data_IF_232554559413
#
_entry.id   IF_232554559413
#
_cell.length_a   1.000
_cell.length_b   1.000
_cell.length_c   1.000
_cell.angle_alpha   90.00
_cell.angle_beta   90.00
_cell.angle_gamma   90.00
#
_symmetry.space_group_name_H-M   'P 1'
#
loop_
_entity.id
_entity.type
_entity.pdbx_description
1 polymer ?
#
# COMPACT_ATOMS: atom_id res chain seq x y z
N UNK A 1 37.52 33.25 -68.92
CA UNK A 1 37.37 32.28 -67.30
C UNK A 1 36.81 33.64 -66.47
N UNK A 2 37.73 34.61 -66.25
CA UNK A 2 37.62 35.61 -65.66
C UNK A 2 36.43 36.47 -65.02
N UNK A 3 35.68 36.38 -65.80
CA UNK A 3 33.91 37.17 -66.19
C UNK A 3 32.98 36.59 -65.06
N UNK A 4 33.28 35.22 -65.23
CA UNK A 4 32.03 34.09 -64.35
C UNK A 4 32.23 34.29 -63.33
N UNK A 5 33.64 34.21 -63.00
CA UNK A 5 33.98 34.27 -61.38
C UNK A 5 33.60 35.40 -60.46
N UNK A 6 33.83 36.42 -61.28
CA UNK A 6 33.27 37.63 -60.35
C UNK A 6 31.58 37.76 -60.37
N UNK A 7 30.96 36.97 -60.87
CA UNK A 7 29.29 37.32 -61.24
C UNK A 7 28.94 36.27 -59.61
N UNK A 8 29.12 35.66 -59.44
CA UNK A 8 29.09 34.31 -58.52
C UNK A 8 29.63 34.48 -57.26
N UNK A 9 30.73 35.46 -56.76
CA UNK A 9 30.79 35.78 -56.05
C UNK A 9 30.22 37.28 -54.98
N UNK A 10 29.24 37.99 -56.56
CA UNK A 10 28.99 39.17 -56.32
C UNK A 10 26.92 38.84 -55.92
N UNK A 11 26.83 37.19 -55.97
CA UNK A 11 25.73 36.89 -55.53
C UNK A 11 25.81 35.78 -54.19
N UNK A 12 27.09 35.54 -54.07
CA UNK A 12 27.61 34.71 -52.69
C UNK A 12 27.25 35.93 -51.58
N UNK A 13 28.05 37.17 -51.74
CA UNK A 13 28.01 38.50 -50.49
C UNK A 13 26.83 39.42 -50.29
N UNK A 14 25.95 39.24 -51.22
CA UNK A 14 24.40 39.48 -51.35
C UNK A 14 23.65 38.27 -50.24
N UNK A 15 24.04 37.30 -50.80
CA UNK A 15 23.32 35.90 -49.53
C UNK A 15 23.66 36.37 -47.85
N UNK A 16 24.60 36.20 -48.27
CA UNK A 16 25.76 36.34 -46.76
C UNK A 16 25.22 37.59 -46.11
N UNK A 17 25.09 38.55 -46.64
CA UNK A 17 24.53 39.90 -46.04
C UNK A 17 22.95 39.95 -45.90
N UNK A 18 22.48 39.59 -46.60
CA UNK A 18 20.86 39.09 -46.22
C UNK A 18 20.65 38.49 -45.04
N UNK A 19 21.63 37.41 -45.18
CA UNK A 19 21.45 36.34 -43.52
C UNK A 19 22.03 37.22 -42.46
N UNK A 20 22.85 38.35 -42.32
CA UNK A 20 23.23 38.72 -41.27
C UNK A 20 22.76 39.87 -40.73
N UNK A 21 21.49 40.35 -41.67
CA UNK A 21 20.60 41.08 -41.33
C UNK A 21 19.14 40.73 -40.55
N UNK A 22 19.28 39.67 -41.01
CA UNK A 22 18.29 39.05 -40.28
C UNK A 22 18.05 38.16 -39.08
N UNK A 23 19.13 38.63 -38.77
CA UNK A 23 19.93 37.86 -36.98
C UNK A 23 20.09 39.08 -36.42
N UNK A 24 19.38 40.16 -36.65
CA UNK A 24 19.62 41.53 -35.46
C UNK A 24 17.94 42.14 -35.27
N UNK A 25 17.24 41.51 -35.55
CA UNK A 25 15.22 41.68 -35.23
C UNK A 25 15.03 40.67 -33.91
N UNK A 26 15.07 40.04 -33.53
CA UNK A 26 14.40 39.22 -32.11
C UNK A 26 15.53 39.25 -30.91
N UNK A 27 16.37 40.48 -31.14
CA UNK A 27 16.94 40.97 -29.92
C UNK A 27 15.53 41.95 -28.91
N UNK A 28 14.53 41.73 -29.20
CA UNK A 28 13.31 42.83 -28.44
C UNK A 28 12.50 41.80 -28.15
N UNK A 29 12.64 40.39 -27.58
CA UNK A 29 12.06 39.85 -26.22
C UNK A 29 11.63 40.80 -25.27
N UNK A 30 10.63 41.43 -25.85
CA UNK A 30 9.36 42.50 -24.98
C UNK A 30 10.18 42.58 -23.30
N UNK A 31 10.69 43.69 -23.00
CA UNK A 31 10.44 43.95 -21.65
C UNK A 31 8.95 44.78 -21.43
N UNK A 32 8.24 43.49 -21.45
CA UNK A 32 6.68 43.93 -21.21
C UNK A 32 6.90 43.56 -19.55
N UNK A 33 6.91 44.50 -18.61
CA UNK A 33 7.51 44.51 -17.48
C UNK A 33 5.62 44.11 -17.32
N UNK A 34 5.94 42.70 -16.50
CA UNK A 34 4.48 41.82 -16.67
C UNK A 34 4.61 42.53 -14.96
N UNK A 35 3.40 42.94 -15.01
CA UNK A 35 2.94 43.10 -13.89
C UNK A 35 2.10 42.21 -14.01
N UNK A 36 2.35 41.19 -12.84
CA UNK A 36 1.99 40.02 -12.48
C UNK A 36 0.91 40.67 -11.57
N UNK A 37 -0.20 40.10 -11.92
CA UNK A 37 -1.05 40.92 -10.80
C UNK A 37 -1.24 40.14 -9.41
N UNK A 38 -0.36 38.68 -9.61
CA UNK A 38 -0.11 38.13 -8.19
C UNK A 38 1.35 38.31 -7.85
N UNK A 39 1.51 39.39 -6.51
CA UNK A 39 2.53 39.58 -5.64
C UNK A 39 2.55 38.02 -5.33
N UNK A 40 3.52 36.86 -5.37
CA UNK A 40 3.77 35.83 -4.94
C UNK A 40 4.25 36.44 -3.29
N UNK A 41 3.91 35.70 -2.37
CA UNK A 41 3.79 35.98 -0.79
C UNK A 41 5.66 36.18 -0.44
N UNK A 42 5.59 37.12 -0.08
CA UNK A 42 6.63 37.66 0.09
C UNK A 42 7.39 36.98 1.48
N UNK A 43 6.67 36.22 2.13
CA UNK A 43 6.88 35.56 3.79
C UNK A 43 7.56 34.13 3.01
N UNK A 44 8.64 33.41 3.88
CA UNK A 44 8.95 32.30 3.45
C UNK A 44 8.26 31.32 3.77
N UNK A 45 7.15 30.64 3.52
CA UNK A 45 6.48 29.67 4.27
C UNK A 45 6.95 28.02 4.49
N UNK A 46 7.07 28.01 5.35
CA UNK A 46 8.18 26.50 6.07
C UNK A 46 6.64 25.66 5.53
N UNK A 47 6.87 24.51 5.53
CA UNK A 47 6.01 23.36 5.33
C UNK A 47 6.18 22.55 5.13
N UNK A 48 5.09 21.07 5.42
CA UNK A 48 5.49 19.46 5.30
C UNK A 48 4.45 19.21 4.21
N UNK A 49 4.83 18.58 3.33
CA UNK A 49 4.08 17.74 2.02
C UNK A 49 4.48 16.01 2.25
N UNK A 50 3.81 15.36 1.83
CA UNK A 50 3.27 14.06 1.40
C UNK A 50 3.55 13.99 -0.54
N UNK A 51 4.87 13.36 -0.76
CA UNK A 51 5.26 13.53 -2.56
C UNK A 51 3.98 13.25 -3.51
N UNK A 52 2.83 12.59 -3.11
CA UNK A 52 1.59 12.52 -4.06
C UNK A 52 0.46 13.32 -3.42
N UNK A 53 0.87 14.63 -3.64
CA UNK A 53 -0.75 15.30 -3.22
C UNK A 53 -0.77 15.59 -4.50
N UNK A 54 -2.18 15.37 -5.09
CA UNK A 54 -3.48 16.06 -5.81
C UNK A 54 -3.96 16.64 -5.58
N UNK A 55 -4.68 17.84 -6.27
CA UNK A 55 -5.79 18.76 -5.71
C UNK A 55 -6.28 18.09 -5.02
N UNK A 56 -6.78 18.79 -3.78
CA UNK A 56 -7.37 18.43 -2.75
C UNK A 56 -7.03 17.30 -2.02
N UNK A 57 -5.49 16.31 -2.20
CA UNK A 57 -5.27 15.17 -1.41
C UNK A 57 -5.02 16.01 -0.21
N UNK A 58 -5.31 14.89 1.02
CA UNK A 58 -4.55 15.13 2.14
C UNK A 58 -3.34 14.42 2.34
N UNK A 59 -2.87 15.46 2.55
CA UNK A 59 -1.42 15.09 3.45
C UNK A 59 -1.18 13.90 4.60
N UNK A 60 -1.26 12.91 4.36
CA UNK A 60 -1.45 11.91 4.59
C UNK A 60 -0.25 10.57 4.14
N UNK A 61 0.90 10.06 5.29
CA UNK A 61 1.23 8.91 4.67
C UNK A 61 0.90 7.53 5.66
N UNK A 62 0.37 6.29 4.65
CA UNK A 62 -0.29 5.70 4.77
C UNK A 62 0.74 4.37 5.27
N UNK A 63 0.40 3.89 6.18
CA UNK A 63 0.77 2.24 6.23
C UNK A 63 -0.06 1.14 6.85
N UNK A 64 0.03 -0.08 6.81
CA UNK A 64 -0.61 -1.04 7.39
C UNK A 64 0.21 -1.69 8.02
N UNK A 65 -0.35 -2.54 8.86
CA UNK A 65 0.49 -3.41 9.68
C UNK A 65 -0.80 -4.97 10.42
N UNK A 66 -0.04 -6.02 10.06
CA UNK A 66 -1.11 -7.16 9.80
C UNK A 66 -0.21 -7.51 11.59
N UNK A 67 -1.49 -8.08 12.43
CA UNK A 67 -1.22 -8.40 14.04
C UNK A 67 -1.34 -9.68 13.34
N UNK A 68 -0.72 -11.03 14.36
CA UNK A 68 -0.74 -12.06 14.30
C UNK A 68 -0.24 -12.51 15.59
N UNK A 69 -0.85 -14.13 16.05
CA UNK A 69 -0.36 -14.65 17.31
C UNK A 69 1.08 -14.66 17.65
N UNK A 70 1.76 -14.79 16.62
CA UNK A 70 3.28 -14.40 16.60
C UNK A 70 4.07 -13.40 16.48
N UNK A 71 3.45 -12.03 16.21
CA UNK A 71 3.52 -10.68 16.53
C UNK A 71 3.08 -10.07 15.09
N UNK A 72 3.76 -8.70 15.01
CA UNK A 72 2.69 -7.75 13.86
C UNK A 72 3.98 -7.88 12.72
N UNK A 73 3.21 -8.04 11.32
CA UNK A 73 3.77 -7.62 10.09
C UNK A 73 3.55 -6.15 9.61
N UNK A 74 4.99 -5.89 9.37
CA UNK A 74 4.65 -4.58 8.81
C UNK A 74 5.51 -3.55 9.51
N UNK A 75 5.88 -1.88 8.96
CA UNK A 75 6.65 -1.20 9.88
C UNK A 75 5.89 0.14 9.64
N UNK A 76 5.93 0.40 10.77
CA UNK A 76 5.59 2.38 10.92
C UNK A 76 7.03 3.42 10.73
N UNK A 77 7.29 3.73 9.89
CA UNK A 77 9.11 4.53 9.80
C UNK A 77 8.26 5.40 7.94
N UNK A 78 7.80 6.48 8.39
CA UNK A 78 7.89 7.46 7.87
C UNK A 78 9.63 8.55 7.78
N UNK A 79 9.81 9.25 6.81
CA UNK A 79 10.69 10.16 6.45
C UNK A 79 10.04 11.27 5.24
N UNK A 80 9.83 12.05 5.96
CA UNK A 80 9.43 13.63 5.30
C UNK A 80 10.22 14.67 4.91
N UNK A 81 10.90 15.42 3.53
CA UNK A 81 11.67 16.48 3.71
C UNK A 81 10.52 18.01 4.63
N UNK A 82 11.30 18.96 4.83
CA UNK A 82 10.58 19.89 5.05
C UNK A 82 10.98 20.94 4.21
N UNK A 83 9.88 21.75 3.69
CA UNK A 83 10.02 22.62 2.73
C UNK A 83 9.84 23.61 2.73
N UNK A 84 10.50 24.88 2.01
CA UNK A 84 10.24 26.35 2.08
C UNK A 84 9.83 26.95 0.91
N UNK A 85 9.11 27.89 0.58
CA UNK A 85 8.32 28.14 -0.59
C UNK A 85 9.26 29.15 -0.81
N UNK A 86 10.34 29.49 -0.82
CA UNK A 86 11.96 30.06 -1.14
C UNK A 86 12.98 29.45 -0.21
N UNK A 87 13.96 29.94 -1.34
CA UNK A 87 15.63 29.50 -0.91
C UNK A 87 15.70 30.40 0.56
N UNK A 88 15.51 29.87 2.13
CA UNK A 88 16.05 30.20 2.75
C UNK A 88 17.16 31.15 2.88
N UNK A 89 17.17 32.17 3.40
CA UNK A 89 17.85 33.44 3.77
C UNK A 89 19.30 33.03 4.72
N UNK A 90 19.07 32.59 5.77
CA UNK A 90 19.57 31.93 6.93
C UNK A 90 19.41 30.09 7.09
N UNK A 91 19.68 30.01 8.13
CA UNK A 91 19.40 28.63 7.95
C UNK A 91 17.81 28.53 9.24
N UNK A 92 16.70 27.56 8.57
CA UNK A 92 16.02 27.56 9.49
C UNK A 92 15.73 25.87 10.31
N UNK A 93 15.26 26.69 11.53
CA UNK A 93 15.06 25.30 12.09
C UNK A 93 13.66 24.65 12.39
N UNK A 94 13.36 23.75 12.67
CA UNK A 94 12.05 23.78 12.09
C UNK A 94 11.43 22.39 13.46
N UNK A 95 10.56 22.84 14.46
CA UNK A 95 10.54 21.62 15.75
C UNK A 95 9.10 21.38 15.51
N UNK A 96 8.96 20.06 15.97
CA UNK A 96 7.73 19.36 14.91
C UNK A 96 6.56 18.46 17.24
N UNK A 97 5.58 18.66 16.67
CA UNK A 97 5.14 18.16 17.96
C UNK A 97 3.87 17.02 17.24
N UNK A 98 3.21 15.84 18.00
CA UNK A 98 2.32 15.17 17.90
C UNK A 98 0.99 16.19 18.56
N UNK A 99 -0.27 16.51 17.63
CA UNK A 99 -1.27 17.18 17.95
C UNK A 99 -2.50 16.36 17.93
N UNK A 100 -3.05 15.84 18.84
CA UNK A 100 -3.80 14.30 18.98
C UNK A 100 -4.90 15.32 18.75
N UNK A 101 -5.48 16.73 18.72
CA UNK A 101 -6.30 17.37 19.21
C UNK A 101 -6.77 17.61 17.87
N UNK A 102 -6.20 17.48 16.49
CA UNK A 102 -6.68 17.03 15.28
C UNK A 102 -7.56 15.88 14.60
N UNK A 103 -7.63 15.26 15.77
CA UNK A 103 -8.18 13.87 15.17
C UNK A 103 -9.81 13.74 14.81
N UNK A 104 -10.18 14.17 15.94
CA UNK A 104 -11.80 14.63 15.78
C UNK A 104 -12.14 15.54 14.32
N UNK A 105 -11.59 16.79 14.32
CA UNK A 105 -11.68 17.17 12.73
C UNK A 105 -11.38 16.76 11.66
N UNK A 106 -10.31 15.87 11.61
CA UNK A 106 -10.02 14.94 10.45
C UNK A 106 -10.76 13.75 10.09
N UNK A 107 -11.09 12.95 11.46
CA UNK A 107 -12.47 12.16 10.98
C UNK A 107 -13.58 12.69 10.74
N UNK A 108 -14.07 13.87 11.20
CA UNK A 108 -15.50 14.64 10.60
C UNK A 108 -15.14 15.04 8.97
N UNK A 109 -13.97 15.37 8.83
CA UNK A 109 -13.81 15.79 7.50
C UNK A 109 -13.69 14.78 6.64
N UNK A 110 -13.36 13.90 6.81
CA UNK A 110 -13.23 12.51 5.90
C UNK A 110 -13.83 11.37 6.06
N UNK A 111 -14.73 11.02 7.19
CA UNK A 111 -15.60 10.17 7.19
C UNK A 111 -14.93 9.20 7.74
N UNK A 112 -13.79 9.27 8.81
CA UNK A 112 -12.70 8.29 9.29
C UNK A 112 -13.29 8.08 10.37
N UNK A 113 -12.76 7.21 10.98
CA UNK A 113 -12.90 6.78 12.81
C UNK A 113 -11.65 6.17 13.50
N UNK A 114 -10.64 6.97 12.82
CA UNK A 114 -8.97 6.70 13.31
C UNK A 114 -9.21 7.35 14.78
N UNK A 115 -8.37 6.38 15.88
CA UNK A 115 -8.20 6.45 17.17
C UNK A 115 -6.65 7.21 17.04
N UNK A 116 -6.33 7.85 18.59
CA UNK A 116 -5.09 8.16 18.69
C UNK A 116 -4.23 7.27 19.11
N UNK A 117 -3.00 7.21 18.56
CA UNK A 117 -1.94 6.42 19.13
C UNK A 117 -1.56 6.45 20.46
N UNK A 118 -1.63 5.20 21.08
CA UNK A 118 -1.17 4.88 22.58
C UNK A 118 0.05 6.40 22.95
N UNK A 119 -0.22 6.88 23.87
CA UNK A 119 0.76 7.41 24.55
C UNK A 119 2.54 7.10 24.79
N UNK A 120 3.32 7.44 24.50
CA UNK A 120 5.01 6.79 24.41
C UNK A 120 5.14 6.02 23.23
N UNK A 121 4.15 5.08 22.50
CA UNK A 121 4.85 4.75 21.35
C UNK A 121 4.91 5.19 19.60
N UNK A 122 4.81 6.21 20.07
CA UNK A 122 5.22 6.99 18.33
C UNK A 122 6.43 8.25 19.16
N UNK A 123 7.75 7.29 18.04
CA UNK A 123 8.83 8.49 18.05
C UNK A 123 8.81 9.71 16.97
N UNK A 124 9.08 10.95 17.45
CA UNK A 124 9.82 11.97 16.19
C UNK A 124 11.25 12.40 16.39
N UNK A 125 11.60 13.07 16.14
CA UNK A 125 12.87 13.57 15.68
C UNK A 125 12.51 15.10 15.95
N UNK A 126 12.91 15.88 17.16
CA UNK A 126 12.84 17.24 17.59
C UNK A 126 12.71 18.35 16.65
N UNK A 127 13.85 18.10 15.56
CA UNK A 127 14.31 19.00 14.64
C UNK A 127 14.46 18.62 13.71
N UNK A 128 14.48 19.25 12.32
CA UNK A 128 15.06 19.28 11.24
C UNK A 128 15.40 20.74 10.49
N UNK A 129 16.37 20.85 9.86
CA UNK A 129 17.20 22.45 9.38
C UNK A 129 16.84 21.99 7.98
N UNK A 130 16.36 23.01 7.67
CA UNK A 130 16.86 24.06 5.95
C UNK A 130 17.97 24.79 6.08
N UNK A 131 18.86 24.01 5.16
CA UNK A 131 19.94 25.18 4.87
C UNK A 131 19.59 26.58 4.39
N UNK A 132 20.63 27.29 4.88
CA UNK A 132 20.77 28.74 3.79
C UNK A 132 20.74 28.38 2.80
N UNK A 133 20.14 29.35 1.78
CA UNK A 133 20.48 28.99 0.25
C UNK A 133 19.49 27.73 -0.57
N UNK A 134 18.44 26.73 0.53
CA UNK A 134 17.81 26.17 0.17
C UNK A 134 16.14 26.12 0.42
N UNK A 135 15.47 25.33 -0.29
CA UNK A 135 14.22 25.46 -0.03
C UNK A 135 13.95 24.07 0.29
N UNK A 136 15.00 22.99 0.61
CA UNK A 136 14.36 21.73 0.98
C UNK A 136 15.43 21.45 2.45
N UNK A 137 14.85 20.69 3.48
CA UNK A 137 15.45 20.19 4.51
C UNK A 137 17.08 19.26 3.85
N UNK A 138 17.80 19.61 4.40
CA UNK A 138 18.77 18.71 4.35
C UNK A 138 18.45 17.10 4.75
N UNK A 139 17.92 17.04 6.28
CA UNK A 139 17.35 15.93 6.84
C UNK A 139 15.73 15.93 6.82
N UNK A 140 15.21 14.69 7.39
CA UNK A 140 13.95 14.66 7.26
C UNK A 140 12.73 14.84 8.29
N UNK A 141 11.38 14.97 8.86
CA UNK A 141 10.95 14.68 9.81
C UNK A 141 10.95 13.07 9.76
N UNK A 142 11.56 12.16 10.60
CA UNK A 142 11.32 10.71 11.05
C UNK A 142 9.99 10.43 11.63
N UNK A 143 9.09 10.00 11.42
CA UNK A 143 8.31 9.32 12.93
C UNK A 143 8.04 8.32 12.68
N UNK A 144 8.41 6.89 13.64
CA UNK A 144 7.92 5.55 13.83
C UNK A 144 7.00 5.25 15.33
N UNK A 145 6.73 4.07 15.09
CA UNK A 145 6.43 3.22 15.94
C UNK A 145 7.29 1.67 16.21
N UNK A 146 7.47 1.61 17.26
CA UNK A 146 8.82 0.80 17.84
C UNK A 146 7.75 -0.45 17.43
N UNK A 147 8.95 -1.78 16.47
CA UNK A 147 8.06 -3.18 16.70
C UNK A 147 7.08 -3.81 17.68
N UNK A 148 7.56 -3.60 18.77
CA UNK A 148 6.98 -4.18 19.84
C UNK A 148 5.90 -3.04 20.36
N UNK A 149 5.68 -2.06 20.05
CA UNK A 149 3.89 -1.84 20.06
C UNK A 149 3.75 -1.73 19.22
N UNK A 150 3.44 -2.07 18.43
CA UNK A 150 2.31 -2.66 17.27
C UNK A 150 1.97 -3.84 17.50
N UNK A 151 2.08 -4.66 18.05
CA UNK A 151 0.83 -6.04 18.70
C UNK A 151 0.04 -5.23 19.57
N UNK A 152 0.21 -4.37 20.53
CA UNK A 152 -0.78 -3.51 21.31
C UNK A 152 -1.88 -2.47 20.55
N UNK A 153 -1.29 -2.27 19.37
CA UNK A 153 -2.31 -1.54 18.53
C UNK A 153 -3.65 -2.04 17.96
N UNK A 154 -4.57 -2.07 18.51
CA UNK A 154 -6.03 -2.99 18.92
C UNK A 154 -7.05 -2.93 18.00
N UNK A 155 -7.29 -1.37 17.73
CA UNK A 155 -8.11 -0.80 16.96
C UNK A 155 -8.08 -1.25 15.26
N UNK A 156 -9.02 -1.08 15.11
CA UNK A 156 -8.84 -1.24 13.40
C UNK A 156 -7.63 -0.03 12.45
N UNK A 157 -7.58 1.06 13.15
CA UNK A 157 -6.88 1.78 12.57
C UNK A 157 -6.54 3.39 13.55
N UNK A 158 -5.51 3.49 13.24
CA UNK A 158 -5.06 4.83 14.16
C UNK A 158 -4.26 6.09 13.58
N UNK A 159 -4.13 6.89 14.14
CA UNK A 159 -3.54 8.74 12.92
C UNK A 159 -2.48 9.22 13.90
N UNK A 160 -1.71 9.95 13.80
CA UNK A 160 -0.74 10.73 13.93
C UNK A 160 -0.55 11.67 13.27
N UNK A 161 -1.13 12.96 14.24
CA UNK A 161 -1.22 14.42 13.32
C UNK A 161 0.36 14.41 13.71
N UNK A 162 0.95 15.04 13.17
CA UNK A 162 2.46 15.76 13.32
C UNK A 162 2.42 17.20 12.54
N UNK A 163 2.40 18.24 13.74
CA UNK A 163 2.36 19.18 13.82
C UNK A 163 4.09 20.22 13.92
N UNK A 164 4.12 20.98 13.00
CA UNK A 164 4.93 22.51 12.68
C UNK A 164 4.76 22.81 14.04
N UNK A 165 5.33 22.73 15.30
CA UNK A 165 5.06 23.46 16.54
C UNK A 165 5.84 25.01 16.23
N UNK A 166 7.39 25.13 15.64
CA UNK A 166 7.69 25.99 15.63
C UNK A 166 8.98 26.54 14.63
N UNK A 167 9.08 27.47 14.02
CA UNK A 167 10.47 27.86 13.46
C UNK A 167 11.51 28.58 13.93
N UNK A 168 12.63 28.80 13.81
CA UNK A 168 13.29 29.73 14.20
C UNK A 168 14.84 29.93 13.24
N UNK A 169 15.36 31.11 12.98
CA UNK A 169 16.86 31.37 12.30
C UNK A 169 16.28 32.32 11.12
N UNK A 170 15.70 32.09 10.56
CA UNK A 170 14.92 33.02 9.32
C UNK A 170 13.94 34.14 9.71
N UNK A 171 14.13 35.46 9.98
CA UNK A 171 13.35 36.67 10.31
C UNK A 171 12.01 36.40 9.23
N UNK A 172 12.59 36.12 8.11
CA UNK A 172 11.45 36.40 6.79
C UNK A 172 10.49 34.69 6.53
N UNK A 173 11.17 33.99 7.50
CA UNK A 173 10.36 32.57 7.50
C UNK A 173 8.84 32.53 8.52
N UNK A 174 8.09 31.70 8.02
CA UNK A 174 6.83 31.79 8.83
C UNK A 174 6.26 30.41 8.81
N UNK A 175 5.23 29.57 9.44
CA UNK A 175 4.66 28.68 9.49
C UNK A 175 3.91 28.57 8.48
N UNK A 176 3.39 27.73 7.41
CA UNK A 176 2.23 27.93 6.61
C UNK A 176 1.06 27.69 7.50
N UNK A 177 -0.07 28.39 6.94
CA UNK A 177 -1.31 28.28 7.63
C UNK A 177 -2.20 26.74 7.00
N UNK A 178 -2.08 26.44 6.09
CA UNK A 178 -2.51 25.28 5.54
C UNK A 178 -1.91 23.98 5.61
N UNK A 179 -0.32 23.91 5.12
CA UNK A 179 0.51 22.78 5.20
C UNK A 179 1.81 22.82 6.04
N UNK A 180 0.85 22.95 7.24
CA UNK A 180 1.72 22.98 8.60
C UNK A 180 1.47 21.21 9.35
N UNK A 181 0.77 20.65 8.76
CA UNK A 181 0.09 19.76 9.73
C UNK A 181 0.64 18.12 8.30
N UNK A 182 1.25 16.94 8.72
CA UNK A 182 1.21 16.00 8.54
C UNK A 182 0.63 14.40 9.24
N UNK A 183 -0.31 13.99 8.40
CA UNK A 183 -1.15 12.35 9.12
C UNK A 183 -0.25 11.40 8.97
N UNK A 184 -0.16 10.62 9.32
CA UNK A 184 0.42 9.38 9.56
C UNK A 184 -0.49 8.35 9.90
N UNK A 185 -1.27 7.74 8.97
CA UNK A 185 -2.36 6.94 9.05
C UNK A 185 -1.64 5.33 9.46
N UNK A 186 -2.45 4.81 10.20
CA UNK A 186 -2.17 3.15 10.22
C UNK A 186 -3.17 2.25 10.51
N UNK A 187 -3.12 1.68 9.52
CA UNK A 187 -4.25 0.58 9.55
C UNK A 187 -3.76 -0.57 9.83
N UNK A 188 -4.44 -1.37 10.86
CA UNK A 188 -4.26 -2.58 11.57
C UNK A 188 -5.34 -3.69 11.15
N UNK A 189 -4.89 -4.58 10.54
CA UNK A 189 -5.35 -5.73 10.24
C UNK A 189 -5.42 -7.39 11.26
N UNK A 190 -5.92 -7.85 11.74
CA UNK A 190 -5.59 -9.06 12.22
C UNK A 190 -5.88 -9.98 11.30
N UNK A 191 -4.92 -11.46 11.21
CA UNK A 191 -5.33 -12.37 11.00
C UNK A 191 -4.56 -13.53 11.67
N UNK A 192 -5.43 -14.74 11.59
CA UNK A 192 -4.87 -16.19 12.32
C UNK A 192 -4.23 -16.82 11.95
N UNK A 193 -3.79 -16.68 10.09
CA UNK A 193 -3.36 -17.53 9.14
C UNK A 193 -1.53 -16.78 9.18
N UNK A 194 -1.04 -17.76 8.37
CA UNK A 194 0.47 -17.63 8.42
C UNK A 194 0.46 -17.20 6.57
N UNK A 195 1.69 -16.06 6.61
CA UNK A 195 2.17 -15.32 5.26
C UNK A 195 2.45 -16.33 4.33
N UNK A 196 2.26 -16.65 3.50
CA UNK A 196 2.64 -17.63 2.51
C UNK A 196 3.40 -19.09 2.74
N UNK A 197 2.07 -20.12 3.58
CA UNK A 197 2.86 -20.77 4.05
C UNK A 197 3.40 -22.21 2.99
N UNK A 198 4.08 -22.47 3.20
CA UNK A 198 4.48 -24.29 2.44
C UNK A 198 4.24 -25.51 3.21
N UNK A 199 4.41 -26.59 2.01
CA UNK A 199 4.34 -27.81 2.71
C UNK A 199 5.07 -28.08 3.91
N UNK A 200 6.17 -27.55 4.18
CA UNK A 200 6.41 -28.09 4.96
C UNK A 200 6.60 -27.24 6.26
N UNK A 201 5.57 -26.37 6.16
CA UNK A 201 4.77 -25.74 7.93
C UNK A 201 3.66 -26.91 8.08
N UNK A 202 3.70 -27.63 7.39
CA UNK A 202 2.31 -28.52 7.84
C UNK A 202 2.46 -29.88 8.61
N UNK A 203 2.76 -29.65 10.11
CA UNK A 203 2.90 -30.28 10.78
C UNK A 203 1.92 -31.55 11.44
N UNK A 204 1.34 -31.59 11.16
CA UNK A 204 0.43 -32.56 11.13
C UNK A 204 -0.15 -33.59 10.28
N UNK A 205 -0.57 -34.52 10.33
CA UNK A 205 -0.87 -35.67 9.55
C UNK A 205 -2.26 -35.32 8.73
N UNK A 206 -1.74 -35.36 6.92
CA UNK A 206 -3.04 -35.71 6.47
C UNK A 206 -3.85 -36.68 6.60
N UNK A 207 -5.14 -36.02 6.18
CA UNK A 207 -6.62 -36.92 6.61
C UNK A 207 -6.67 -37.53 5.46
N UNK A 208 -5.94 -39.03 5.35
CA UNK A 208 -6.39 -39.67 4.21
C UNK A 208 -7.85 -40.62 3.58
N UNK A 209 -8.52 -40.73 4.74
CA UNK A 209 -10.55 -40.95 4.22
C UNK A 209 -11.03 -39.32 4.48
N UNK A 210 -11.50 -39.54 2.86
CA UNK A 210 -11.99 -38.07 2.42
C UNK A 210 -13.43 -38.83 1.96
N UNK A 211 -13.83 -39.82 2.08
CA UNK A 211 -14.89 -40.63 1.90
C UNK A 211 -16.57 -39.71 2.16
N UNK A 212 -16.76 -38.83 2.93
CA UNK A 212 -17.49 -38.51 3.92
C UNK A 212 -17.92 -37.12 3.58
N UNK A 213 -16.65 -36.66 3.39
CA UNK A 213 -16.55 -34.98 3.05
C UNK A 213 -17.61 -34.35 1.61
N UNK A 214 -17.89 -33.58 1.64
CA UNK A 214 -18.75 -33.08 0.34
C UNK A 214 -18.56 -31.57 0.42
N UNK A 215 -18.62 -31.23 -0.85
CA UNK A 215 -18.85 -29.34 -0.72
C UNK A 215 -20.17 -28.88 -1.83
N UNK A 216 -19.67 -26.91 -1.83
CA UNK A 216 -20.40 -26.38 -2.77
C UNK A 216 -19.66 -25.07 -2.94
N UNK A 217 -19.80 -25.02 -4.41
CA UNK A 217 -19.21 -23.07 -4.62
C UNK A 217 -20.52 -22.69 -5.14
N UNK A 218 -20.53 -21.59 -4.88
CA UNK A 218 -21.46 -20.52 -4.77
C UNK A 218 -21.74 -20.12 -6.17
N UNK A 219 -21.14 -20.76 -7.24
CA UNK A 219 -20.91 -20.21 -8.98
C UNK A 219 -21.34 -21.43 -9.58
N UNK A 220 -21.72 -20.84 -11.05
CA UNK A 220 -21.59 -21.97 -12.21
C UNK A 220 -20.45 -23.05 -11.89
N UNK A 221 -20.73 -24.34 -12.05
CA UNK A 221 -19.40 -25.43 -12.52
C UNK A 221 -20.00 -25.52 -13.78
N UNK A 222 -19.03 -25.09 -14.45
CA UNK A 222 -18.53 -25.42 -16.03
C UNK A 222 -18.14 -26.75 -16.32
N UNK A 223 -17.23 -27.16 -15.89
CA UNK A 223 -16.85 -28.54 -16.21
C UNK A 223 -16.65 -29.37 -15.10
N UNK A 224 -16.68 -30.68 -14.49
CA UNK A 224 -16.11 -31.37 -13.16
C UNK A 224 -17.71 -30.99 -12.62
N UNK A 225 -16.80 -31.17 -11.18
CA UNK A 225 -17.76 -31.75 -10.25
C UNK A 225 -17.17 -31.12 -8.82
N UNK A 226 -17.68 -30.46 -7.37
CA UNK A 226 -16.54 -29.82 -6.31
C UNK A 226 -16.22 -31.55 -6.10
N UNK A 227 -17.50 -32.69 -6.25
CA UNK A 227 -16.53 -33.69 -5.37
C UNK A 227 -15.29 -34.53 -5.73
N UNK A 228 -14.97 -33.66 -7.21
CA UNK A 228 -13.24 -33.81 -7.33
C UNK A 228 -12.27 -33.76 -6.45
N UNK A 229 -12.55 -32.63 -5.54
CA UNK A 229 -11.61 -32.39 -4.77
C UNK A 229 -11.54 -33.33 -3.15
N UNK A 230 -12.25 -34.57 -3.11
CA UNK A 230 -11.96 -35.41 -2.34
C UNK A 230 -12.18 -36.76 -2.84
N UNK A 231 -11.89 -36.77 -4.35
CA UNK A 231 -11.67 -38.63 -4.67
C UNK A 231 -10.13 -38.70 -5.13
N UNK A 232 -9.37 -38.08 -4.76
CA UNK A 232 -7.89 -38.53 -4.70
C UNK A 232 -7.32 -38.71 -6.12
N UNK A 233 -8.11 -38.24 -6.92
CA UNK A 233 -7.58 -38.22 -8.67
C UNK A 233 -7.36 -36.96 -8.80
N UNK A 234 -5.71 -36.79 -8.73
CA UNK A 234 -5.14 -35.22 -9.29
C UNK A 234 -5.53 -34.83 -10.66
N UNK A 235 -6.29 -35.87 -11.63
CA UNK A 235 -6.90 -35.51 -12.92
C UNK A 235 -8.57 -34.73 -12.79
N UNK A 236 -8.77 -35.74 -12.18
CA UNK A 236 -10.25 -34.74 -11.72
C UNK A 236 -10.57 -33.36 -11.16
N UNK A 237 -11.16 -32.72 -11.18
CA UNK A 237 -11.53 -31.13 -11.68
C UNK A 237 -13.02 -30.69 -11.22
N UNK A 238 -12.86 -29.68 -10.31
CA UNK A 238 -14.05 -28.51 -10.63
C UNK A 238 -13.41 -27.55 -11.06
N UNK A 239 -14.20 -26.81 -11.83
CA UNK A 239 -14.15 -25.70 -13.43
C UNK A 239 -15.37 -24.85 -13.06
N UNK A 240 -14.73 -23.52 -12.06
CA UNK A 240 -15.95 -22.51 -12.04
C UNK A 240 -15.05 -21.45 -12.07
N UNK A 241 -16.45 -19.99 -11.55
CA UNK A 241 -16.09 -19.01 -11.16
C UNK A 241 -15.05 -18.96 -10.19
N UNK A 242 -14.63 -17.36 -9.79
CA UNK A 242 -14.42 -17.31 -8.28
C UNK A 242 -15.57 -16.94 -7.37
N UNK A 243 -15.42 -17.50 -6.41
CA UNK A 243 -16.85 -17.82 -5.25
C UNK A 243 -16.19 -18.06 -4.13
N UNK A 244 -17.86 -18.70 -3.36
CA UNK A 244 -17.35 -19.20 -1.75
C UNK A 244 -17.84 -20.88 -2.08
N UNK A 245 -16.52 -21.30 -2.29
CA UNK A 245 -16.17 -22.78 -1.71
C UNK A 245 -16.52 -22.80 0.19
N UNK A 246 -17.29 -23.74 -0.22
CA UNK A 246 -17.56 -24.47 1.71
C UNK A 246 -17.75 -26.19 0.93
N UNK A 247 -16.58 -26.56 2.57
CA UNK A 247 -16.46 -27.83 2.51
C UNK A 247 -16.95 -28.62 3.99
N UNK A 248 -17.53 -29.28 3.65
CA UNK A 248 -18.30 -30.06 5.01
C UNK A 248 -17.84 -31.56 4.98
N UNK A 249 -16.82 -31.76 5.58
CA UNK A 249 -16.07 -33.07 6.43
C UNK A 249 -16.67 -34.55 7.00
N UNK A 250 -18.26 -34.04 7.19
CA UNK A 250 -18.85 -35.18 7.45
C UNK A 250 -19.02 -35.33 9.06
N UNK A 251 -17.78 -34.80 9.81
CA UNK A 251 -18.31 -34.62 11.01
C UNK A 251 -16.97 -33.59 11.57
N UNK A 252 -17.41 -33.01 13.26
CA UNK A 252 -16.20 -32.31 13.70
C UNK A 252 -14.95 -32.99 13.68
N UNK A 253 -13.82 -31.89 12.96
CA UNK A 253 -12.08 -33.00 13.35
C UNK A 253 -11.71 -31.50 13.72
N UNK A 254 -11.11 -32.08 15.01
CA UNK A 254 -10.51 -31.73 15.69
C UNK A 254 -9.00 -31.09 15.80
N UNK A 255 -8.28 -30.46 15.90
CA UNK A 255 -7.11 -30.02 15.87
C UNK A 255 -6.48 -29.74 14.32
N UNK A 256 -7.46 -29.04 13.30
CA UNK A 256 -6.68 -28.84 12.19
C UNK A 256 -5.68 -27.71 12.23
N UNK A 257 -4.25 -27.91 11.40
CA UNK A 257 -3.49 -27.34 11.38
C UNK A 257 -3.02 -26.63 10.36
N UNK A 258 -3.62 -27.03 9.49
CA UNK A 258 -3.45 -26.78 7.66
C UNK A 258 -4.44 -27.10 6.79
N UNK A 259 -4.44 -26.78 5.99
CA UNK A 259 -4.65 -26.92 4.96
C UNK A 259 -4.11 -26.93 3.24
N UNK A 260 -4.57 -27.91 2.46
CA UNK A 260 -4.02 -28.00 0.96
C UNK A 260 -5.00 -28.10 -0.21
N UNK A 261 -4.66 -27.18 -1.09
CA UNK A 261 -5.79 -27.29 -2.00
C UNK A 261 -4.33 -27.66 -3.22
N UNK A 262 -5.02 -28.51 -4.83
CA UNK A 262 -3.99 -28.47 -5.76
C UNK A 262 -5.44 -28.23 -6.97
N UNK A 263 -4.32 -27.43 -8.10
CA UNK A 263 -5.11 -26.75 -9.01
C UNK A 263 -4.57 -27.60 -10.45
N UNK A 264 -5.45 -27.69 -11.04
CA UNK A 264 -5.23 -28.53 -12.73
C UNK A 264 -4.15 -28.11 -13.64
N UNK A 265 -4.24 -26.67 -13.09
CA UNK A 265 -2.59 -26.14 -14.05
C UNK A 265 -2.67 -24.63 -12.75
N UNK A 266 -1.52 -23.91 -12.59
CA UNK A 266 -1.36 -23.27 -11.73
C UNK A 266 -2.07 -22.11 -12.03
N UNK A 267 -2.31 -21.39 -13.52
CA UNK A 267 -2.89 -20.47 -13.60
C UNK A 267 -4.22 -20.42 -13.52
N UNK A 268 -5.33 -21.69 -12.55
CA UNK A 268 -6.35 -22.04 -11.98
C UNK A 268 -6.47 -21.84 -10.77
N UNK A 269 -5.02 -22.18 -9.96
CA UNK A 269 -5.04 -21.78 -8.21
C UNK A 269 -5.79 -20.62 -7.90
N UNK A 270 -5.77 -21.03 -6.81
CA UNK A 270 -6.39 -19.65 -5.71
C UNK A 270 -5.21 -18.45 -5.43
N UNK A 271 -5.29 -17.00 -5.42
CA UNK A 271 -4.24 -16.21 -5.37
C UNK A 271 -4.90 -15.79 -4.04
N UNK A 272 -6.08 -15.33 -3.75
CA UNK A 272 -6.68 -14.61 -2.29
C UNK A 272 -7.66 -15.18 -1.46
N UNK A 273 -8.34 -15.89 -0.59
CA UNK A 273 -9.76 -16.22 -0.03
C UNK A 273 -9.51 -15.86 1.28
N UNK A 274 -11.18 -15.41 2.05
CA UNK A 274 -11.62 -15.02 3.08
C UNK A 274 -11.64 -16.46 3.88
N UNK A 275 -10.65 -16.97 4.68
CA UNK A 275 -10.52 -18.22 5.68
C UNK A 275 -12.21 -18.16 6.59
N UNK A 276 -12.96 -19.14 6.80
CA UNK A 276 -13.49 -19.00 7.99
C UNK A 276 -13.89 -20.65 8.14
N UNK A 277 -14.31 -20.93 9.69
CA UNK A 277 -14.91 -22.52 10.34
C UNK A 277 -16.20 -22.55 10.78
N UNK A 278 -16.98 -23.58 10.88
CA UNK A 278 -17.86 -24.17 11.55
C UNK A 278 -18.04 -25.01 12.19
N UNK A 279 -18.16 -25.27 13.76
CA UNK A 279 -18.74 -26.63 13.45
C UNK A 279 -20.27 -27.12 13.44
N UNK A 280 -21.15 -25.82 13.56
CA UNK A 280 -22.51 -26.40 13.24
C UNK A 280 -23.14 -25.94 12.19
N UNK A 281 -22.35 -25.49 11.13
CA UNK A 281 -22.79 -24.85 9.49
C UNK A 281 -23.37 -23.26 9.47
N UNK A 282 -23.75 -23.04 11.12
CA UNK A 282 -24.49 -21.39 11.53
C UNK A 282 -24.04 -21.13 11.92
N UNK A 283 -22.89 -20.92 13.32
CA UNK A 283 -21.76 -19.61 13.30
C UNK A 283 -20.19 -20.08 12.95
N UNK A 284 -20.36 -19.06 12.43
CA UNK A 284 -18.99 -18.90 11.74
C UNK A 284 -17.76 -17.99 12.58
N UNK A 285 -16.62 -18.94 12.53
CA UNK A 285 -15.06 -18.28 12.88
C UNK A 285 -14.47 -17.60 11.68
N UNK A 286 -14.13 -16.48 11.70
CA UNK A 286 -13.59 -15.70 10.72
C UNK A 286 -11.83 -15.70 10.97
N UNK A 287 -10.74 -16.24 10.19
CA UNK A 287 -9.54 -16.08 10.35
C UNK A 287 -8.58 -15.14 9.41
N UNK A 288 -9.24 -14.39 8.70
CA UNK A 288 -8.52 -13.47 8.17
C UNK A 288 -8.58 -13.99 6.37
N UNK A 289 -7.58 -13.29 5.50
CA UNK A 289 -7.50 -13.15 4.42
C UNK A 289 -6.22 -14.48 3.93
N UNK A 290 -6.60 -15.78 3.33
CA UNK A 290 -5.33 -16.28 3.00
C UNK A 290 -4.53 -15.70 1.77
N UNK A 291 -3.42 -15.54 1.99
CA UNK A 291 -2.54 -15.71 0.32
C UNK A 291 -2.23 -16.91 0.17
N UNK A 292 -1.97 -17.21 -1.15
CA UNK A 292 -1.92 -18.33 -1.49
C UNK A 292 0.07 -18.24 -2.83
N UNK A 293 0.89 -18.62 -2.48
CA UNK A 293 2.01 -18.78 -3.56
C UNK A 293 1.71 -18.58 -4.54
N UNK A 294 2.27 -17.65 -5.85
CA UNK A 294 2.30 -17.48 -7.18
C UNK A 294 3.17 -18.65 -8.27
N UNK A 295 2.39 -19.68 -8.57
CA UNK A 295 3.69 -20.38 -9.83
C UNK A 295 3.69 -21.75 -9.03
N UNK A 296 4.24 -23.00 -9.55
CA UNK A 296 4.22 -24.19 -9.56
C UNK A 296 3.62 -25.23 -8.57
N UNK A 297 2.72 -25.59 -8.38
CA UNK A 297 2.16 -26.66 -7.12
C UNK A 297 1.27 -26.40 -6.36
N UNK A 298 1.29 -27.10 -5.25
CA UNK A 298 -0.20 -27.17 -4.23
C UNK A 298 -0.13 -25.72 -3.38
N UNK A 299 -1.21 -25.42 -3.09
CA UNK A 299 -1.48 -24.12 -2.11
C UNK A 299 -1.89 -24.55 -0.66
N UNK A 300 -1.70 -23.69 0.13
CA UNK A 300 -1.31 -24.11 1.84
C UNK A 300 -1.90 -22.92 2.35
N UNK A 301 -2.66 -23.47 3.44
CA UNK A 301 -3.23 -22.15 4.59
C UNK A 301 -2.70 -23.22 5.80
N UNK A 302 -2.18 -22.21 6.71
CA UNK A 302 -1.82 -22.70 8.07
C UNK A 302 -2.56 -21.66 9.02
N UNK A 303 -2.59 -22.65 10.51
CA UNK A 303 -3.22 -21.53 11.40
C UNK A 303 -1.77 -21.32 12.16
N UNK A 304 -2.20 -20.52 13.05
CA UNK A 304 -1.25 -19.72 13.84
C UNK A 304 -1.88 -20.84 15.54
N UNK A 305 -3.10 -20.49 15.40
CA UNK A 305 -3.58 -21.86 16.68
C UNK A 305 -4.55 -23.28 15.77
N UNK A 306 -4.27 -24.66 16.34
CA UNK A 306 -4.95 -25.74 15.73
C UNK A 306 -6.02 -25.48 15.78
N UNK A 307 -7.31 -25.67 15.12
CA UNK A 307 -8.82 -25.39 15.16
C UNK A 307 -9.88 -26.52 15.27
N UNK A 308 -10.75 -26.34 15.82
CA UNK A 308 -11.99 -27.51 15.15
C UNK A 308 -12.50 -27.09 14.71
N UNK A 309 -13.51 -28.14 13.19
CA UNK A 309 -14.40 -27.63 12.59
C UNK A 309 -14.80 -28.83 11.71
N UNK A 310 -16.07 -28.77 11.68
CA UNK A 310 -16.95 -29.54 10.49
C UNK A 310 -16.93 -28.59 9.40
N UNK A 311 -17.24 -27.74 9.00
CA UNK A 311 -17.16 -26.84 7.52
C UNK A 311 -16.26 -26.06 7.87
N UNK A 312 -15.39 -25.86 6.66
CA UNK A 312 -14.31 -24.89 6.13
C UNK A 312 -14.99 -24.04 5.01
N UNK A 313 -14.98 -22.78 4.72
CA UNK A 313 -15.28 -22.06 3.96
C UNK A 313 -14.04 -20.81 3.29
N UNK A 314 -14.23 -20.91 2.26
CA UNK A 314 -13.23 -20.32 1.45
C UNK A 314 -14.04 -19.06 0.49
N UNK A 315 -13.73 -17.67 0.91
CA UNK A 315 -14.67 -16.74 0.21
C UNK A 315 -13.32 -16.40 -0.84
N UNK A 316 -13.18 -16.97 -2.21
CA UNK A 316 -12.11 -16.76 -2.88
C UNK A 316 -12.20 -15.65 -3.42
N UNK A 317 -11.45 -14.07 -3.57
CA UNK A 317 -11.74 -13.14 -4.24
C UNK A 317 -10.62 -13.34 -4.92
N UNK A 318 -9.65 -13.59 -5.50
CA UNK A 318 -8.90 -13.71 -6.41
C UNK A 318 -7.93 -15.32 -6.51
N UNK A 319 -8.32 -15.28 -7.99
CA UNK A 319 -7.73 -16.47 -8.92
C UNK A 319 -6.23 -15.72 -9.51
N UNK A 320 -5.44 -17.35 -9.59
CA UNK A 320 -4.24 -16.58 -9.74
C UNK A 320 -3.89 -15.96 -11.23
N UNK A 321 -4.78 -15.97 -12.63
CA UNK A 321 -4.79 -15.40 -14.01
C UNK A 321 -5.67 -15.22 -14.35
N UNK A 322 -6.80 -15.68 -14.47
CA UNK A 322 -8.07 -16.00 -15.21
C UNK A 322 -9.30 -15.42 -14.62
N UNK A 323 -9.80 -15.29 -13.60
CA UNK A 323 -10.69 -14.98 -13.32
C UNK A 323 -11.77 -15.91 -12.73
N UNK A 324 -11.43 -17.83 -13.26
CA UNK A 324 -11.46 -18.83 -12.96
C UNK A 324 -11.08 -19.84 -11.72
N UNK A 325 -11.13 -20.75 -11.31
CA UNK A 325 -11.00 -21.63 -10.65
C UNK A 325 -10.66 -22.80 -11.18
N UNK A 326 -9.74 -23.83 -10.87
CA UNK A 326 -9.92 -25.32 -11.82
C UNK A 326 -9.22 -26.44 -10.86
N UNK A 327 -9.84 -26.76 -9.08
CA UNK A 327 -9.38 -27.11 -8.41
C UNK A 327 -9.63 -28.57 -7.97
N UNK A 328 -8.49 -29.67 -8.25
CA UNK A 328 -8.05 -30.91 -7.96
C UNK A 328 -8.10 -31.88 -6.96
N UNK A 329 -8.01 -30.98 -5.71
CA UNK A 329 -7.60 -31.90 -4.33
C UNK A 329 -7.88 -30.65 -3.58
N UNK A 330 -8.37 -31.06 -2.49
CA UNK A 330 -8.50 -30.39 -0.99
C UNK A 330 -8.20 -31.18 -0.10
N UNK A 331 -7.36 -30.92 0.88
CA UNK A 331 -6.72 -31.88 1.89
C UNK A 331 -6.34 -30.99 3.28
N UNK A 332 -7.21 -31.58 4.12
CA UNK A 332 -6.54 -31.23 5.87
C UNK A 332 -5.36 -32.11 6.46
N UNK A 333 -4.80 -31.23 6.97
CA UNK A 333 -3.54 -31.68 7.98
C UNK A 333 -4.24 -31.53 9.45
N UNK A 334 -3.94 -31.95 10.13
CA UNK A 334 -4.54 -32.09 11.57
C UNK A 334 -3.40 -33.20 13.00
#
# INVERSE_FOLDING_TARGET
MCTIILKQMRNDIKLTISLLLMMVVFGTACKKDAQYDVMGDKVNRVYITTSNKSVNSINTLKFTIVNTPAGSVGSVNGALPVNSTMAAKQAITVAFTVDNSLIDQYNQKYGTSYKAVPQGFVTINQNVTIPAGSAISKDSLKVSIAPDKLVQLTDKAYVIPVKISSISGDNNAQVSSNENVVFIAVNISVTQLYNAPVGSDMTGNLIADRSAWTGTIDQPIYAGSVSALFDGDDNSYCYSGVGTLTVDLGSTVSGINGMRFKSYFDAYGINTANVSSSTDGQTWTDYGTATFATGIGAQYVKFYKNINARYLRFQITQSQQSGFIALTEFDVYK
#
